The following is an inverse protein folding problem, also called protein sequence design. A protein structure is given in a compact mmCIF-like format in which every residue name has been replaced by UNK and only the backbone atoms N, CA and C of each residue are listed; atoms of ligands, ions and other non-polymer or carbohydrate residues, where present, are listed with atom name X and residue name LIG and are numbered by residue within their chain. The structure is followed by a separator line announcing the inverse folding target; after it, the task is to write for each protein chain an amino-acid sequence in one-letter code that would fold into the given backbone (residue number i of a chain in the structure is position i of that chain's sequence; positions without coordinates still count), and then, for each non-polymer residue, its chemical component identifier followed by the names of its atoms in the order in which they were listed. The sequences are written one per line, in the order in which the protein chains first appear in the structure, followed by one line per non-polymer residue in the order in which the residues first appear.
data_IF_433071959740
#
_entry.id   IF_433071959740
#
_cell.length_a   1.000
_cell.length_b   1.000
_cell.length_c   1.000
_cell.angle_alpha   90.00
_cell.angle_beta   90.00
_cell.angle_gamma   90.00
#
_symmetry.space_group_name_H-M   'P 1'
#
loop_
_entity.id
_entity.type
_entity.pdbx_description
1 polymer ?
#
# COMPACT_ATOMS: atom_id res chain seq x y z
N UNK A 1 -33.74 -49.15 35.24
CA UNK A 1 -33.54 -48.03 34.15
C UNK A 1 -34.55 -46.86 34.49
N UNK A 2 -33.52 -45.97 35.07
CA UNK A 2 -34.07 -44.61 35.05
C UNK A 2 -34.36 -43.51 34.20
N UNK A 3 -35.36 -43.61 33.33
CA UNK A 3 -36.24 -43.04 32.20
C UNK A 3 -35.58 -40.98 32.57
N UNK A 4 -34.64 -40.45 32.03
CA UNK A 4 -34.97 -38.88 31.77
C UNK A 4 -35.61 -38.31 31.07
N UNK A 5 -36.86 -37.45 31.15
CA UNK A 5 -37.57 -36.68 31.28
C UNK A 5 -37.33 -36.33 29.28
N UNK A 6 -38.02 -36.99 28.43
CA UNK A 6 -37.90 -36.47 27.31
C UNK A 6 -37.58 -34.75 27.31
N UNK A 7 -38.06 -33.54 28.60
CA UNK A 7 -37.78 -32.56 27.92
C UNK A 7 -36.47 -32.28 28.45
N UNK A 8 -35.47 -32.41 29.12
CA UNK A 8 -33.69 -32.40 29.09
C UNK A 8 -33.47 -32.51 27.63
N UNK A 9 -33.86 -34.03 26.96
CA UNK A 9 -33.25 -33.97 25.72
C UNK A 9 -33.53 -32.95 24.76
N UNK A 10 -34.94 -32.72 24.93
CA UNK A 10 -34.96 -31.64 23.88
C UNK A 10 -34.96 -30.19 24.02
N UNK A 11 -34.31 -29.72 25.20
CA UNK A 11 -33.52 -28.27 25.51
C UNK A 11 -32.23 -28.63 25.09
N UNK A 12 -31.62 -29.70 25.42
CA UNK A 12 -30.24 -29.98 25.39
C UNK A 12 -30.10 -30.12 23.20
N UNK A 13 -31.39 -30.72 22.98
CA UNK A 13 -30.97 -30.53 21.50
C UNK A 13 -31.27 -28.97 20.94
N UNK A 14 -31.89 -28.49 21.53
CA UNK A 14 -32.69 -27.28 21.21
C UNK A 14 -31.20 -26.21 21.50
N UNK A 15 -30.38 -26.36 22.70
CA UNK A 15 -29.25 -25.34 22.77
C UNK A 15 -28.06 -26.16 21.78
N UNK A 16 -28.32 -27.06 21.22
CA UNK A 16 -27.10 -27.38 20.23
C UNK A 16 -27.66 -26.66 19.18
N UNK A 17 -28.59 -26.91 18.59
CA UNK A 17 -29.07 -26.01 17.06
C UNK A 17 -28.43 -24.39 17.65
N UNK A 18 -29.23 -23.93 19.01
CA UNK A 18 -29.16 -22.16 18.42
C UNK A 18 -27.38 -22.26 18.60
N UNK A 19 -26.74 -23.51 19.49
CA UNK A 19 -25.49 -22.91 18.97
C UNK A 19 -24.70 -22.61 17.95
N UNK A 20 -25.28 -24.10 16.94
CA UNK A 20 -24.59 -24.50 15.80
C UNK A 20 -24.95 -22.86 14.78
N UNK A 21 -25.86 -22.68 15.15
CA UNK A 21 -27.10 -21.33 14.23
C UNK A 21 -26.16 -20.33 14.69
N UNK A 22 -25.94 -19.77 15.98
CA UNK A 22 -25.24 -18.72 16.02
C UNK A 22 -23.95 -19.11 15.48
N UNK A 23 -23.49 -20.14 15.54
CA UNK A 23 -21.64 -20.44 15.15
C UNK A 23 -21.53 -19.95 13.52
N UNK A 24 -22.70 -20.51 12.74
CA UNK A 24 -23.07 -20.45 11.47
C UNK A 24 -22.97 -19.37 11.15
N UNK A 25 -23.90 -18.40 12.08
CA UNK A 25 -24.32 -16.66 11.90
C UNK A 25 -23.58 -16.08 12.14
N UNK A 26 -22.36 -16.34 12.71
CA UNK A 26 -20.76 -15.77 13.24
C UNK A 26 -20.24 -15.82 12.36
N UNK A 27 -19.84 -16.94 11.60
CA UNK A 27 -19.10 -17.39 10.45
C UNK A 27 -19.74 -16.77 9.04
N UNK A 28 -21.45 -16.86 8.63
CA UNK A 28 -21.51 -16.08 8.01
C UNK A 28 -21.13 -14.28 8.18
N UNK A 29 -21.07 -13.87 9.53
CA UNK A 29 -21.58 -12.38 9.69
C UNK A 29 -19.74 -11.90 9.20
N UNK A 30 -18.65 -12.79 9.61
CA UNK A 30 -17.00 -12.66 9.31
C UNK A 30 -16.83 -12.98 7.46
N UNK A 31 -17.60 -13.27 6.99
CA UNK A 31 -17.72 -13.92 5.62
C UNK A 31 -18.16 -12.33 4.92
N UNK A 32 -18.10 -11.56 5.07
CA UNK A 32 -18.18 -10.39 4.71
C UNK A 32 -17.63 -10.40 3.21
N UNK A 33 -18.40 -10.78 2.13
CA UNK A 33 -17.77 -10.64 0.37
C UNK A 33 -16.92 -9.86 0.68
N UNK A 34 -15.40 -10.40 0.01
CA UNK A 34 -14.55 -8.93 0.22
C UNK A 34 -14.84 -8.64 -1.38
N UNK A 35 -15.68 -8.81 -1.85
CA UNK A 35 -16.82 -7.81 -2.64
C UNK A 35 -17.26 -6.75 -2.48
N UNK A 36 -18.06 -7.34 -1.59
CA UNK A 36 -18.72 -5.61 -0.47
C UNK A 36 -17.57 -5.01 -0.05
N UNK A 37 -16.30 -5.46 0.45
CA UNK A 37 -15.60 -4.26 1.11
C UNK A 37 -15.10 -2.89 0.31
N UNK A 38 -15.05 -3.16 -0.89
CA UNK A 38 -14.43 -2.17 -1.58
C UNK A 38 -15.07 -1.71 -2.99
N UNK A 39 -16.43 -1.67 -3.59
CA UNK A 39 -16.84 -1.70 -4.72
C UNK A 39 -16.00 -0.80 -5.76
N UNK A 40 -15.46 0.33 -5.10
CA UNK A 40 -14.73 1.36 -5.75
C UNK A 40 -13.58 0.70 -6.61
N UNK A 41 -13.32 -0.38 -6.15
CA UNK A 41 -11.54 -1.24 -6.34
C UNK A 41 -12.05 -1.71 -7.32
N UNK A 42 -13.32 -2.32 -8.54
CA UNK A 42 -13.14 -2.90 -9.15
C UNK A 42 -13.16 -2.18 -10.08
N UNK A 43 -13.76 -1.22 -10.53
CA UNK A 43 -13.94 0.19 -11.26
C UNK A 43 -12.24 0.62 -11.35
N UNK A 44 -11.57 0.68 -10.56
CA UNK A 44 -10.45 0.51 -10.55
C UNK A 44 -8.92 -0.08 -11.18
N UNK A 45 -8.95 -1.04 -11.35
CA UNK A 45 -8.52 -2.12 -11.40
C UNK A 45 -8.11 -2.03 -12.81
N UNK A 46 -6.74 -1.95 -13.42
CA UNK A 46 -5.80 -1.55 -14.08
C UNK A 46 -5.82 0.43 -14.12
N UNK A 47 -6.22 0.73 -13.07
CA UNK A 47 -5.85 2.39 -13.43
C UNK A 47 -4.54 2.48 -12.47
N UNK A 48 -3.63 3.30 -13.31
CA UNK A 48 -2.71 3.71 -13.39
C UNK A 48 -2.55 5.32 -12.97
N UNK A 49 -2.21 5.63 -11.62
CA UNK A 49 -2.76 6.75 -10.63
C UNK A 49 -1.23 7.66 -10.82
N UNK A 50 -1.04 8.73 -11.63
CA UNK A 50 0.56 9.41 -11.38
C UNK A 50 0.65 9.88 -10.25
N UNK A 51 2.20 9.77 -10.15
CA UNK A 51 2.94 10.48 -8.98
C UNK A 51 3.80 11.58 -8.97
N UNK A 52 3.66 12.76 -8.38
CA UNK A 52 5.00 13.46 -8.66
C UNK A 52 6.47 12.91 -8.30
N UNK A 53 5.81 12.04 -6.88
CA UNK A 53 7.39 11.26 -6.17
C UNK A 53 6.93 9.96 -5.98
N UNK A 54 8.06 9.25 -5.57
CA UNK A 54 7.85 7.84 -4.90
C UNK A 54 9.07 7.46 -3.70
N UNK A 55 8.35 7.38 -2.93
CA UNK A 55 8.80 6.98 -1.07
C UNK A 55 8.70 5.81 -1.22
N UNK A 56 9.84 5.29 -1.27
CA UNK A 56 10.56 3.84 -0.89
C UNK A 56 10.78 3.59 0.91
N UNK A 57 10.04 2.52 1.16
CA UNK A 57 10.74 2.49 2.79
C UNK A 57 11.18 1.17 3.11
N UNK A 58 11.29 0.31 2.28
CA UNK A 58 12.17 -0.61 2.14
C UNK A 58 13.63 -0.37 1.42
N UNK A 59 14.60 0.29 1.95
CA UNK A 59 15.75 0.68 1.01
C UNK A 59 17.15 -0.28 1.47
N UNK A 60 18.27 0.31 0.93
CA UNK A 60 19.73 -0.32 1.42
C UNK A 60 19.30 -0.68 3.27
N UNK A 61 20.71 -1.00 3.36
CA UNK A 61 21.44 -0.89 4.87
C UNK A 61 21.69 0.94 5.16
N UNK A 62 21.50 1.40 4.27
CA UNK A 62 22.19 2.83 4.64
C UNK A 62 20.64 3.74 4.56
N UNK A 63 19.64 3.22 4.28
CA UNK A 63 18.53 4.30 3.82
C UNK A 63 18.47 4.90 2.57
N UNK A 64 17.92 5.52 2.29
CA UNK A 64 17.86 6.55 0.69
C UNK A 64 17.42 7.92 1.46
N UNK A 65 18.21 8.75 0.09
CA UNK A 65 17.64 10.19 0.65
C UNK A 65 16.52 10.35 -0.52
N UNK A 66 15.28 11.12 -0.26
CA UNK A 66 14.40 11.68 -0.82
C UNK A 66 14.57 12.85 -1.40
N UNK A 67 14.48 13.67 -2.59
CA UNK A 67 14.08 15.14 -2.91
C UNK A 67 12.97 15.61 -3.79
N UNK A 68 12.54 16.57 -3.33
CA UNK A 68 11.36 17.26 -4.10
C UNK A 68 10.62 18.21 -4.27
N UNK A 69 10.21 18.75 -4.43
CA UNK A 69 9.78 19.88 -4.34
C UNK A 69 7.91 20.40 -4.85
N UNK A 70 7.46 21.31 -3.76
CA UNK A 70 6.49 21.57 -3.45
C UNK A 70 5.97 22.90 -4.02
N UNK A 71 4.79 23.10 -4.84
CA UNK A 71 4.67 24.27 -5.47
C UNK A 71 4.01 25.10 -3.93
N UNK A 72 4.19 26.31 -3.89
CA UNK A 72 3.51 26.97 -2.59
C UNK A 72 2.77 28.20 -3.43
N UNK A 73 1.57 28.13 -2.83
CA UNK A 73 0.33 29.70 -2.92
C UNK A 73 0.37 30.10 -2.43
N UNK A 74 0.08 31.48 -2.25
CA UNK A 74 -0.06 32.89 -1.78
C UNK A 74 0.99 33.36 -0.77
N UNK A 75 2.11 32.81 -1.09
CA UNK A 75 3.71 33.45 -0.52
C UNK A 75 4.67 33.92 -1.49
N UNK A 76 5.52 34.74 -1.36
CA UNK A 76 6.45 34.80 -1.81
C UNK A 76 7.52 34.11 -1.62
N UNK A 77 8.73 34.02 -2.24
CA UNK A 77 10.15 33.50 -1.85
C UNK A 77 10.53 33.79 -1.05
N UNK A 78 10.88 35.06 -0.61
CA UNK A 78 11.26 35.72 0.88
C UNK A 78 10.12 35.34 1.98
N UNK A 79 8.99 35.78 1.99
CA UNK A 79 7.97 35.34 2.60
C UNK A 79 8.09 34.07 3.38
N UNK A 80 7.89 32.56 2.22
CA UNK A 80 8.55 31.69 2.42
C UNK A 80 9.78 31.32 3.26
N UNK A 81 10.70 31.36 2.64
CA UNK A 81 12.40 31.76 3.80
C UNK A 81 12.09 32.06 4.85
N UNK A 82 11.07 33.48 5.20
CA UNK A 82 11.30 33.55 6.59
C UNK A 82 10.83 32.98 7.21
N UNK A 83 9.47 32.56 6.84
CA UNK A 83 8.79 31.15 7.34
C UNK A 83 9.64 30.17 7.63
N UNK A 84 10.21 29.57 6.81
CA UNK A 84 11.62 28.17 7.16
C UNK A 84 11.97 28.63 8.23
N UNK A 85 12.59 29.37 8.32
CA UNK A 85 13.85 30.24 9.41
C UNK A 85 13.51 30.24 10.03
N UNK A 86 12.18 30.51 10.32
CA UNK A 86 11.18 30.33 11.94
C UNK A 86 10.59 29.25 12.21
N UNK A 87 11.12 28.64 11.49
CA UNK A 87 10.11 26.95 12.37
C UNK A 87 8.87 27.12 12.17
N UNK A 88 8.39 27.92 11.52
CA UNK A 88 6.68 27.60 11.18
C UNK A 88 6.07 26.82 9.82
N UNK A 89 7.11 26.59 9.31
CA UNK A 89 6.61 25.71 8.12
C UNK A 89 7.02 23.91 8.95
N UNK A 90 5.72 22.92 8.21
CA UNK A 90 5.85 21.75 8.46
C UNK A 90 5.17 20.57 7.20
N UNK A 91 5.88 19.76 7.55
CA UNK A 91 5.05 19.19 6.13
C UNK A 91 4.49 17.86 6.68
N UNK A 92 3.49 17.19 6.05
CA UNK A 92 2.38 16.23 6.49
C UNK A 92 2.19 14.95 5.71
N UNK A 93 2.36 13.67 5.36
CA UNK A 93 1.79 13.16 4.59
C UNK A 93 0.41 13.15 5.12
N UNK A 94 -0.69 13.13 4.50
CA UNK A 94 -2.12 12.96 4.14
C UNK A 94 -2.87 11.47 3.19
N UNK A 95 -3.51 10.74 3.45
CA UNK A 95 -3.75 9.91 2.68
C UNK A 95 -4.49 10.31 1.70
N UNK A 96 -4.48 10.61 0.71
CA UNK A 96 -5.39 10.53 -0.77
C UNK A 96 -6.47 9.43 -0.77
N UNK A 97 -7.50 9.91 -0.09
CA UNK A 97 -9.02 9.34 0.01
C UNK A 97 -9.22 8.90 -1.74
N UNK A 98 -9.21 10.01 -2.42
CA UNK A 98 -9.84 10.19 -3.97
C UNK A 98 -8.96 8.68 -4.65
N UNK A 99 -8.03 8.06 -3.97
CA UNK A 99 -7.39 7.09 -4.58
C UNK A 99 -7.21 5.57 -3.59
N UNK A 100 -7.01 4.15 -4.39
CA UNK A 100 -7.48 3.12 -3.72
C UNK A 100 -6.48 3.10 -2.88
N UNK A 101 -6.52 2.30 -1.46
CA UNK A 101 -5.42 2.32 -0.62
C UNK A 101 -5.09 1.01 -0.85
N UNK A 102 -3.83 -0.06 -0.82
CA UNK A 102 -3.56 -1.33 -0.74
C UNK A 102 -4.24 -2.50 0.06
N UNK A 103 -4.72 -1.81 1.32
CA UNK A 103 -4.92 -2.59 1.74
C UNK A 103 -6.66 -2.54 3.12
N UNK A 104 -6.92 -1.63 2.20
CA UNK A 104 -8.24 -0.98 3.16
C UNK A 104 -9.16 -1.62 3.21
N UNK A 105 -9.16 -2.69 2.48
CA UNK A 105 -10.38 -4.26 2.82
C UNK A 105 -9.46 -5.38 4.01
N UNK A 106 -8.35 -5.09 3.54
CA UNK A 106 -7.61 -6.51 4.39
C UNK A 106 -7.67 -5.89 6.61
N UNK A 107 -7.18 -4.28 6.17
CA UNK A 107 -6.43 -3.78 7.13
C UNK A 107 -7.01 -2.43 7.50
N UNK A 108 -8.57 -2.34 8.36
CA UNK A 108 -9.02 -1.32 8.57
C UNK A 108 -8.13 0.08 9.55
N UNK A 109 -7.26 -0.95 9.88
CA UNK A 109 -5.80 0.37 10.78
C UNK A 109 -5.16 0.86 9.84
N UNK A 110 -5.48 0.94 8.38
CA UNK A 110 -4.58 1.81 7.33
C UNK A 110 -4.16 3.29 8.57
N UNK A 111 -2.78 3.44 8.14
CA UNK A 111 -1.97 4.49 8.47
C UNK A 111 -2.34 5.56 7.74
N UNK A 112 -3.60 6.43 8.42
CA UNK A 112 -4.18 7.66 7.44
C UNK A 112 -3.04 8.74 7.36
N UNK A 113 -1.69 9.34 7.47
CA UNK A 113 -1.43 10.00 7.30
C UNK A 113 -0.89 10.67 8.68
N UNK A 114 -0.05 11.51 8.64
CA UNK A 114 0.31 12.22 9.51
C UNK A 114 1.64 13.57 9.53
N UNK A 115 1.71 14.14 10.58
CA UNK A 115 3.18 14.56 10.50
C UNK A 115 4.68 13.84 10.14
N UNK A 116 5.34 14.57 9.38
CA UNK A 116 6.37 13.96 8.90
C UNK A 116 7.69 13.54 9.35
N UNK A 117 7.65 13.82 10.96
CA UNK A 117 8.60 14.03 11.75
C UNK A 117 8.15 12.91 12.97
N UNK A 118 6.63 12.67 12.29
CA UNK A 118 6.17 11.66 13.45
C UNK A 118 5.50 10.24 12.63
N UNK A 119 5.97 9.87 11.67
CA UNK A 119 5.69 8.88 11.09
C UNK A 119 6.78 7.74 11.33
N UNK A 120 5.63 6.69 11.44
CA UNK A 120 6.11 5.49 11.90
C UNK A 120 7.46 5.53 13.22
N UNK A 121 7.11 6.09 13.94
CA UNK A 121 8.08 6.86 15.38
C UNK A 121 7.81 5.62 16.52
N UNK A 122 9.21 5.05 16.69
CA UNK A 122 9.00 3.42 17.47
C UNK A 122 10.22 3.81 18.62
N UNK A 123 9.95 4.33 19.91
CA UNK A 123 11.14 4.72 20.81
C UNK A 123 11.76 6.17 19.84
N UNK A 124 12.79 6.31 20.25
CA UNK A 124 13.68 7.52 19.31
C UNK A 124 13.92 7.32 17.91
N UNK A 125 13.30 5.85 17.02
CA UNK A 125 13.66 6.27 16.02
C UNK A 125 12.38 6.20 15.20
N UNK A 126 12.66 6.70 13.96
CA UNK A 126 11.73 7.65 12.98
C UNK A 126 12.17 7.12 11.52
N UNK A 127 10.85 7.11 10.94
CA UNK A 127 11.06 6.33 9.13
C UNK A 127 11.90 7.64 8.37
N UNK A 128 11.44 8.91 8.86
CA UNK A 128 12.01 9.86 7.97
C UNK A 128 12.75 10.89 9.05
N UNK A 129 14.25 10.82 8.83
CA UNK A 129 15.18 12.10 9.62
C UNK A 129 16.06 12.79 8.34
N UNK A 130 16.66 14.02 8.89
CA UNK A 130 17.24 14.90 8.15
C UNK A 130 16.47 16.13 7.23
N UNK A 131 15.24 16.14 7.15
CA UNK A 131 13.88 16.74 7.01
C UNK A 131 14.86 18.80 7.13
N UNK A 132 14.83 18.53 5.59
CA UNK A 132 15.65 19.90 4.85
C UNK A 132 14.75 21.01 4.69
N UNK A 133 14.37 22.04 4.59
CA UNK A 133 13.22 22.71 3.58
C UNK A 133 14.01 23.93 3.40
N UNK A 134 13.95 24.48 2.31
CA UNK A 134 14.43 25.82 1.44
C UNK A 134 13.46 26.31 1.05
N UNK A 135 13.36 27.40 0.58
CA UNK A 135 12.21 28.63 -0.57
C UNK A 135 13.01 28.64 -1.32
N UNK A 136 12.50 28.03 -2.85
CA UNK A 136 13.42 28.73 -4.21
C UNK A 136 12.17 29.09 -5.01
N UNK A 137 12.50 29.37 -6.61
CA UNK A 137 11.50 29.70 -7.43
C UNK A 137 12.03 28.72 -8.04
N UNK A 138 10.82 28.12 -9.04
CA UNK A 138 11.19 27.50 -10.11
C UNK A 138 9.95 27.74 -11.82
N UNK A 139 10.17 28.23 -12.23
CA UNK A 139 9.67 29.21 -13.37
C UNK A 139 8.49 30.06 -12.87
N UNK A 140 9.48 30.53 -12.46
CA UNK A 140 8.71 32.19 -11.86
C UNK A 140 7.66 31.78 -10.76
N UNK A 141 7.48 30.46 -9.83
CA UNK A 141 6.52 29.92 -9.21
C UNK A 141 7.12 29.65 -8.14
N UNK A 142 7.01 30.05 -6.41
CA UNK A 142 7.38 29.85 -5.35
C UNK A 142 6.90 28.57 -5.59
N UNK A 143 8.39 27.79 -4.59
CA UNK A 143 8.61 26.36 -4.35
C UNK A 143 9.44 25.88 -3.23
N UNK A 144 8.82 25.27 -2.71
CA UNK A 144 9.38 24.82 -1.08
C UNK A 144 10.36 23.50 -1.50
N UNK A 145 11.63 23.63 -1.42
CA UNK A 145 12.46 22.48 -2.13
C UNK A 145 12.60 21.86 -0.76
N UNK A 146 12.28 20.21 -0.97
CA UNK A 146 11.96 19.70 0.28
C UNK A 146 13.38 18.06 0.44
N UNK A 147 14.50 17.70 1.56
CA UNK A 147 14.52 16.68 1.14
C UNK A 147 14.91 16.12 2.33
N UNK A 148 14.99 14.79 2.83
CA UNK A 148 14.71 14.52 3.78
C UNK A 148 15.09 12.42 3.60
N UNK A 149 15.73 12.05 4.43
CA UNK A 149 16.67 10.78 4.83
C UNK A 149 15.00 9.71 4.66
N UNK A 150 14.93 8.62 4.07
CA UNK A 150 14.47 7.29 4.46
C UNK A 150 15.22 6.28 5.21
N UNK A 151 14.94 6.23 6.67
CA UNK A 151 15.53 5.21 7.45
C UNK A 151 15.23 3.55 6.63
N UNK A 152 16.18 2.60 7.31
CA UNK A 152 16.49 1.44 6.76
C UNK A 152 15.80 0.92 7.92
N UNK A 153 14.39 1.27 8.30
CA UNK A 153 13.79 0.68 9.58
C UNK A 153 13.70 -0.95 9.37
N UNK A 154 13.34 -1.36 8.27
CA UNK A 154 12.43 -3.04 7.92
C UNK A 154 13.92 -3.94 8.15
N UNK A 155 15.39 -3.95 8.15
CA UNK A 155 16.60 -4.64 7.89
C UNK A 155 16.57 -4.75 9.41
N UNK A 156 17.00 -6.11 9.87
CA UNK A 156 17.89 -6.81 11.05
C UNK A 156 18.86 -7.56 10.63
N UNK A 157 19.73 -7.41 11.60
CA UNK A 157 21.28 -8.34 11.40
C UNK A 157 20.93 -9.66 12.65
N UNK A 158 20.98 -10.69 11.34
CA UNK A 158 20.77 -11.67 12.27
C UNK A 158 21.95 -12.36 13.03
N UNK A 159 21.96 -11.70 14.27
CA UNK A 159 23.15 -11.96 15.38
C UNK A 159 24.06 -13.13 15.24
N UNK A 160 23.74 -14.13 14.46
CA UNK A 160 24.40 -15.49 14.35
C UNK A 160 25.22 -15.24 13.19
N UNK A 161 24.38 -14.93 12.19
CA UNK A 161 24.85 -15.08 10.70
C UNK A 161 26.12 -13.48 10.80
N UNK A 162 25.93 -12.84 10.57
CA UNK A 162 26.00 -11.43 10.80
C UNK A 162 25.16 -11.12 9.31
N UNK A 163 24.35 -11.51 8.38
CA UNK A 163 23.58 -11.26 7.57
C UNK A 163 22.49 -10.36 7.84
N UNK A 164 22.31 -9.07 7.22
CA UNK A 164 21.98 -8.59 7.25
C UNK A 164 20.66 -8.50 6.14
N UNK A 165 19.07 -8.47 6.43
CA UNK A 165 18.39 -8.99 5.85
C UNK A 165 17.11 -7.95 6.18
N UNK A 166 15.94 -8.00 4.74
CA UNK A 166 14.61 -7.28 5.19
C UNK A 166 14.00 -7.78 6.50
N UNK A 167 13.37 -7.45 7.27
CA UNK A 167 12.59 -8.11 8.52
C UNK A 167 10.98 -7.54 8.26
N UNK A 168 10.65 -8.42 7.89
CA UNK A 168 8.51 -8.38 7.49
C UNK A 168 8.29 -9.11 8.81
N UNK A 169 8.63 -8.84 9.93
CA UNK A 169 7.73 -9.65 10.99
C UNK A 169 8.08 -7.72 11.86
N UNK A 170 8.46 -6.66 11.48
CA UNK A 170 8.67 -5.78 12.33
C UNK A 170 7.32 -5.54 12.44
N UNK A 171 6.47 -5.04 13.76
CA UNK A 171 5.20 -4.73 13.66
C UNK A 171 5.88 -2.61 13.48
N UNK A 172 4.68 -1.85 13.11
CA UNK A 172 5.00 -0.64 13.33
C UNK A 172 3.80 0.16 13.48
N UNK A 173 3.09 1.25 13.84
CA UNK A 173 2.61 2.13 14.00
C UNK A 173 0.92 1.76 14.26
N UNK A 174 0.40 1.67 15.14
CA UNK A 174 -0.79 0.89 15.62
C UNK A 174 -0.57 -0.80 15.75
N UNK A 175 0.55 -1.52 15.32
CA UNK A 175 0.90 -2.80 15.75
C UNK A 175 0.38 -3.19 14.41
N UNK A 176 -0.04 -3.15 13.10
CA UNK A 176 -0.34 -3.58 11.85
C UNK A 176 1.47 -3.85 11.47
N UNK A 177 1.45 -4.28 9.80
CA UNK A 177 3.04 -4.56 9.36
C UNK A 177 3.15 -3.58 8.47
N UNK A 178 4.07 -3.36 7.81
CA UNK A 178 4.96 -1.97 7.11
C UNK A 178 4.18 -1.64 5.63
N UNK A 179 3.03 -2.70 5.62
CA UNK A 179 2.81 -2.90 4.02
C UNK A 179 1.45 -1.71 4.63
N UNK A 180 0.93 -1.67 6.11
CA UNK A 180 -0.01 -0.29 5.67
C UNK A 180 0.03 0.80 5.66
N UNK A 181 1.32 1.18 5.76
CA UNK A 181 1.99 2.73 5.05
C UNK A 181 2.08 3.10 3.64
N UNK A 182 1.44 1.68 3.21
CA UNK A 182 1.62 1.99 1.57
C UNK A 182 0.77 2.50 1.19
N UNK A 183 0.74 3.08 0.08
CA UNK A 183 -0.55 3.44 -0.56
C UNK A 183 -0.28 5.06 -1.17
N UNK A 184 -1.12 5.73 -1.29
CA UNK A 184 -1.22 6.92 -2.10
C UNK A 184 -1.46 8.37 -1.24
N UNK A 185 -0.97 8.80 -1.36
CA UNK A 185 -0.48 10.24 -0.17
C UNK A 185 -0.53 11.74 -0.85
N UNK A 186 -0.85 12.49 -0.29
CA UNK A 186 -0.31 14.46 -0.81
C UNK A 186 0.87 14.10 1.07
N UNK A 187 1.82 14.88 0.00
CA UNK A 187 2.90 15.23 1.01
C UNK A 187 2.56 16.74 0.74
N UNK A 188 1.87 17.32 1.91
CA UNK A 188 1.62 18.59 2.44
C UNK A 188 2.49 19.74 3.14
N UNK A 189 2.80 20.98 2.57
CA UNK A 189 3.36 21.93 3.37
C UNK A 189 2.36 22.57 3.84
N UNK A 190 2.66 22.98 5.22
CA UNK A 190 1.73 23.63 6.03
C UNK A 190 2.09 25.08 6.79
N UNK A 191 1.88 26.14 6.70
CA UNK A 191 2.59 27.07 7.20
C UNK A 191 1.62 27.65 8.81
N UNK A 192 2.07 27.43 10.12
CA UNK A 192 1.48 27.68 11.49
C UNK A 192 0.11 26.66 11.17
N UNK A 193 -0.05 25.14 9.98
CA UNK A 193 -1.02 24.66 10.13
C UNK A 193 -2.32 25.18 9.07
N UNK A 194 -1.45 26.01 8.15
CA UNK A 194 -2.53 26.47 6.96
C UNK A 194 -1.49 25.81 5.92
N UNK A 195 -2.47 25.07 5.14
CA UNK A 195 -2.20 24.83 3.80
C UNK A 195 -1.27 25.44 2.50
N UNK A 196 0.01 25.64 2.29
CA UNK A 196 0.50 26.42 1.45
C UNK A 196 0.47 25.31 0.10
N UNK A 197 0.24 24.01 -0.41
CA UNK A 197 0.37 23.75 -1.15
C UNK A 197 0.85 22.28 -1.12
N UNK A 198 0.78 20.71 -2.40
CA UNK A 198 0.85 19.66 -1.94
C UNK A 198 1.72 18.89 -3.26
N UNK A 199 2.03 17.78 -3.17
CA UNK A 199 2.42 17.15 -3.96
C UNK A 199 2.24 15.49 -3.98
N UNK A 200 1.51 14.73 -5.05
CA UNK A 200 0.80 13.85 -5.16
C UNK A 200 2.32 12.72 -4.81
N UNK A 201 2.21 11.50 -3.54
CA UNK A 201 3.29 11.06 -3.94
C UNK A 201 2.63 9.15 -3.51
N UNK A 202 3.47 8.79 -4.04
CA UNK A 202 3.05 6.96 -3.84
C UNK A 202 4.08 6.55 -2.76
N UNK A 203 3.99 6.06 -1.83
CA UNK A 203 4.43 5.33 -0.58
C UNK A 203 4.41 3.86 -0.63
N UNK A 204 5.64 2.96 -1.14
CA UNK A 204 5.77 1.79 -1.45
C UNK A 204 6.75 1.05 -0.97
N UNK A 205 6.84 -0.47 -0.51
CA UNK A 205 7.86 -0.84 -0.12
C UNK A 205 8.91 -0.67 -0.62
N UNK A 206 9.25 -1.27 -1.87
CA UNK A 206 10.29 -1.10 -3.12
C UNK A 206 9.84 -0.15 -4.36
N UNK A 207 11.17 0.09 -4.72
CA UNK A 207 10.78 1.30 -6.14
C UNK A 207 10.09 0.42 -6.61
N UNK A 208 9.79 -0.55 -7.22
CA UNK A 208 9.01 -1.25 -8.41
C UNK A 208 7.86 -1.66 -7.48
N UNK A 209 7.48 -1.39 -6.26
CA UNK A 209 6.26 -1.78 -5.91
C UNK A 209 4.83 -1.48 -6.79
N UNK A 210 4.04 -2.58 -7.64
CA UNK A 210 3.25 -2.30 -7.84
C UNK A 210 1.73 -2.61 -7.29
N UNK A 211 0.62 -2.16 -6.97
CA UNK A 211 -0.48 -1.91 -6.61
C UNK A 211 -1.34 -3.26 -7.56
N UNK A 212 -1.98 -3.78 -6.62
CA UNK A 212 -3.03 -4.33 -7.59
C UNK A 212 -3.78 -3.34 -9.04
N UNK A 213 -4.22 -2.42 -8.58
CA UNK A 213 -4.49 -1.78 -9.99
C UNK A 213 -3.67 -1.60 -11.04
N UNK A 214 -2.12 -1.82 -10.24
CA UNK A 214 -1.35 -0.91 -11.17
C UNK A 214 -0.52 -2.30 -12.16
N UNK A 215 -0.82 -3.93 -11.48
CA UNK A 215 -0.36 -5.07 -11.63
C UNK A 215 -1.13 -5.21 -13.09
N UNK A 216 -2.77 -5.66 -13.24
CA UNK A 216 -3.69 -5.61 -14.27
C UNK A 216 -3.44 -4.89 -15.20
N UNK A 217 -2.76 -3.77 -15.31
CA UNK A 217 -2.93 -2.63 -16.33
C UNK A 217 -1.19 -3.08 -17.37
N UNK A 218 -0.17 -3.29 -15.90
CA UNK A 218 1.34 -4.57 -16.46
C UNK A 218 0.75 -5.47 -17.39
N UNK A 219 -0.13 -6.17 -17.11
CA UNK A 219 -0.44 -7.56 -17.51
C UNK A 219 -0.77 -7.22 -18.82
N UNK A 220 -1.75 -6.17 -19.51
CA UNK A 220 -2.26 -5.61 -20.78
C UNK A 220 -0.75 -4.97 -21.49
N UNK A 221 0.00 -4.92 -20.88
CA UNK A 221 1.20 -3.65 -21.33
C UNK A 221 2.01 -4.66 -22.09
N UNK A 222 2.32 -5.91 -21.26
CA UNK A 222 2.93 -7.19 -21.30
C UNK A 222 2.67 -7.89 -22.20
N UNK A 223 1.39 -8.05 -22.76
CA UNK A 223 0.73 -9.01 -23.98
C UNK A 223 0.97 -7.96 -25.00
N UNK A 224 0.06 -6.53 -25.30
CA UNK A 224 1.13 -5.62 -26.24
C UNK A 224 1.92 -5.68 -26.73
N UNK A 225 3.36 -5.55 -26.08
CA UNK A 225 4.41 -5.60 -26.24
C UNK A 225 5.18 -6.64 -26.61
N UNK A 226 4.53 -8.05 -26.15
CA UNK A 226 5.33 -9.18 -26.22
C UNK A 226 4.68 -9.63 -27.70
N UNK A 227 3.54 -9.57 -28.13
CA UNK A 227 2.67 -9.55 -29.20
C UNK A 227 3.18 -8.43 -30.54
N UNK A 228 3.75 -7.50 -30.25
CA UNK A 228 4.46 -6.50 -30.87
C UNK A 228 5.82 -7.08 -31.33
N UNK A 229 6.60 -7.61 -30.35
CA UNK A 229 7.95 -8.57 -30.44
C UNK A 229 7.62 -10.03 -31.27
N UNK A 230 7.03 -10.20 -32.07
CA UNK A 230 6.06 -11.33 -32.43
C UNK A 230 6.84 -12.51 -31.07
N UNK A 231 6.47 -12.36 -30.17
CA UNK A 231 6.18 -14.14 -29.07
C UNK A 231 4.28 -13.76 -29.25
N UNK A 232 4.51 -15.40 -28.74
CA UNK A 232 2.77 -15.56 -28.20
C UNK A 232 2.95 -15.14 -26.72
N UNK A 233 1.79 -14.30 -26.18
CA UNK A 233 1.22 -13.86 -25.33
C UNK A 233 0.08 -14.16 -25.12
N UNK A 234 -0.24 -14.55 -24.02
CA UNK A 234 -2.02 -14.87 -23.84
C UNK A 234 -2.30 -15.00 -22.83
N UNK A 235 -2.86 -14.10 -22.07
CA UNK A 235 -3.69 -14.12 -20.53
C UNK A 235 -4.99 -15.34 -20.42
N UNK A 236 -4.55 -15.87 -19.23
CA UNK A 236 -5.44 -17.11 -18.87
C UNK A 236 -5.92 -16.23 -17.12
N UNK A 237 -6.86 -17.03 -16.77
CA UNK A 237 -7.65 -17.42 -14.88
C UNK A 237 -7.05 -18.27 -14.52
N UNK A 238 -6.63 -18.06 -13.31
CA UNK A 238 -6.29 -19.51 -12.62
C UNK A 238 -7.71 -19.42 -11.94
N UNK A 239 -8.92 -18.87 -12.01
CA UNK A 239 -9.98 -18.43 -11.13
C UNK A 239 -9.97 -17.30 -10.69
N UNK A 240 -10.89 -17.54 -9.43
CA UNK A 240 -11.08 -16.39 -8.27
C UNK A 240 -10.39 -16.50 -6.96
N UNK A 241 -9.79 -15.36 -6.33
CA UNK A 241 -9.26 -15.09 -5.13
C UNK A 241 -10.66 -15.79 -4.06
N UNK A 242 -9.82 -15.57 -3.16
CA UNK A 242 -10.73 -15.79 -1.71
C UNK A 242 -11.61 -14.04 -1.89
N UNK A 243 -11.15 -13.43 -2.44
CA UNK A 243 -12.17 -11.96 -2.71
C UNK A 243 -13.01 -11.47 -3.88
N UNK A 244 -13.28 -12.83 -4.55
CA UNK A 244 -13.86 -12.64 -5.63
C UNK A 244 -13.55 -12.58 -7.18
N UNK A 245 -11.85 -11.76 -6.81
CA UNK A 245 -11.51 -11.44 -7.98
C UNK A 245 -10.43 -12.35 -8.69
N UNK A 246 -10.67 -12.10 -9.93
CA UNK A 246 -9.66 -12.87 -11.23
C UNK A 246 -8.49 -13.30 -10.41
N UNK A 247 -7.74 -14.15 -11.03
CA UNK A 247 -5.77 -14.77 -10.51
C UNK A 247 -5.62 -14.37 -12.14
N UNK A 248 -5.34 -13.64 -12.54
CA UNK A 248 -4.91 -13.59 -13.87
C UNK A 248 -3.39 -13.88 -13.65
N UNK A 249 -2.68 -14.99 -15.03
CA UNK A 249 -1.85 -15.03 -15.17
C UNK A 249 -0.90 -15.32 -16.87
N UNK A 250 0.12 -14.63 -17.30
CA UNK A 250 0.22 -15.13 -18.82
C UNK A 250 1.13 -16.36 -18.89
N UNK A 251 0.93 -16.79 -20.44
CA UNK A 251 1.76 -18.01 -21.28
C UNK A 251 2.87 -16.98 -22.23
N UNK A 252 3.75 -16.99 -21.88
CA UNK A 252 4.64 -16.22 -22.90
C UNK A 252 5.27 -17.63 -23.94
N UNK A 253 5.63 -17.64 -24.83
CA UNK A 253 6.26 -18.38 -25.85
C UNK A 253 6.29 -18.03 -27.35
N UNK A 254 7.39 -18.60 -27.84
CA UNK A 254 7.89 -18.43 -29.33
C UNK A 254 6.86 -18.04 -29.96
N UNK A 255 5.68 -19.36 -29.76
CA UNK A 255 4.39 -19.62 -30.54
C UNK A 255 3.37 -20.27 -30.44
N UNK A 256 2.25 -20.07 -30.45
CA UNK A 256 1.07 -21.17 -29.91
C UNK A 256 1.27 -22.44 -29.98
N UNK A 257 1.73 -22.68 -30.92
CA UNK A 257 2.44 -24.35 -31.25
C UNK A 257 3.00 -25.23 -30.32
N UNK A 258 4.37 -23.73 -29.64
CA UNK A 258 4.93 -24.54 -28.12
C UNK A 258 4.33 -24.34 -27.52
N UNK A 259 3.56 -23.83 -27.04
CA UNK A 259 2.40 -23.85 -25.92
C UNK A 259 1.57 -25.66 -26.36
N UNK A 260 0.95 -25.43 -27.18
CA UNK A 260 0.03 -26.75 -27.39
C UNK A 260 0.76 -28.17 -27.39
N UNK A 261 2.49 -27.85 -27.69
CA UNK A 261 3.50 -28.68 -27.61
C UNK A 261 3.23 -29.08 -25.80
N UNK A 262 4.01 -28.30 -25.39
CA UNK A 262 3.52 -28.89 -23.62
C UNK A 262 3.05 -29.07 -23.32
N UNK A 263 1.78 -28.35 -23.51
CA UNK A 263 0.59 -28.74 -22.85
C UNK A 263 0.05 -30.35 -22.85
N UNK A 264 0.40 -30.85 -24.24
CA UNK A 264 0.54 -32.04 -24.71
C UNK A 264 1.59 -33.12 -23.66
N UNK A 265 2.10 -32.43 -23.45
CA UNK A 265 3.08 -33.35 -22.45
C UNK A 265 2.86 -33.71 -20.91
N UNK A 266 2.29 -32.50 -20.80
CA UNK A 266 1.34 -32.77 -19.56
C UNK A 266 -0.03 -33.49 -18.75
N UNK A 267 -0.50 -34.05 -20.01
CA UNK A 267 -1.90 -34.56 -19.94
C UNK A 267 -1.33 -35.94 -20.16
#
# INVERSE_FOLDING_TARGET
MKHYPNSVSKALALLMALVMTLSLAVTSAFAVSYQDMNPKDDALLGTKFPVDATITLVTDENGKDVSLSIPVFGMTKDALAAAVSAGTVSLSLERDDSRPYVNEALFPYAYAGGPLNDWLTEGDEHQFTDIKLSASEKNGKTVLDVSFHVNNYFYSTNRRTGVTSVDYSVPHVNGGYYIDLCGYFDLVAKNSGKDLGSVSVKVAPYENFNTMWEIYKELDTIVANGTKNGLYVEEFSMGQSTAGRDMPYLIVADSKASVSKWLALTE
#
